data_IF_631033256637
#
_entry.id   IF_631033256637
#
_cell.length_a   1.000
_cell.length_b   1.000
_cell.length_c   1.000
_cell.angle_alpha   90.00
_cell.angle_beta   90.00
_cell.angle_gamma   90.00
#
_symmetry.space_group_name_H-M   'P 1'
#
loop_
_entity.id
_entity.type
_entity.pdbx_description
1 polymer ?
#
# COMPACT_ATOMS: atom_id res chain seq x y z
N UNK A 1 -6.97 11.21 8.67
CA UNK A 1 -5.73 11.11 9.64
C UNK A 1 -4.49 11.39 8.55
N UNK A 2 -3.35 12.03 9.10
CA UNK A 2 -2.11 12.19 8.03
C UNK A 2 -1.02 11.72 9.18
N UNK A 3 0.05 10.66 8.64
CA UNK A 3 0.95 10.70 9.24
C UNK A 3 2.54 10.80 8.38
N UNK A 4 3.69 11.32 8.96
CA UNK A 4 5.07 11.82 8.10
C UNK A 4 5.80 10.80 8.74
N UNK A 5 6.68 10.59 8.38
CA UNK A 5 7.94 9.73 8.64
C UNK A 5 9.02 9.79 7.51
N UNK A 6 10.52 9.80 7.81
CA UNK A 6 11.52 10.51 7.18
C UNK A 6 13.21 9.91 8.08
N UNK A 7 14.05 9.26 7.16
CA UNK A 7 14.71 8.49 8.03
C UNK A 7 15.90 9.35 6.67
N UNK A 8 17.25 8.94 6.72
CA UNK A 8 18.15 9.04 5.39
C UNK A 8 18.03 8.53 4.16
N UNK A 9 17.31 7.54 4.12
CA UNK A 9 16.70 6.78 3.00
C UNK A 9 15.11 6.78 2.16
N UNK A 10 14.26 7.39 3.35
CA UNK A 10 12.79 7.47 2.59
C UNK A 10 12.29 8.73 3.70
N UNK A 11 11.45 9.01 2.76
CA UNK A 11 10.57 10.37 3.26
C UNK A 11 9.62 9.36 2.72
N UNK A 12 7.99 9.35 3.57
CA UNK A 12 7.15 8.92 3.67
C UNK A 12 5.96 9.88 4.28
N UNK A 13 4.32 9.69 3.40
CA UNK A 13 3.25 10.13 4.03
C UNK A 13 1.94 9.40 3.63
N UNK A 14 1.49 8.61 5.01
CA UNK A 14 0.22 7.87 5.11
C UNK A 14 -0.68 8.90 5.18
N UNK A 15 -2.20 8.58 4.36
CA UNK A 15 -3.25 8.98 4.79
C UNK A 15 -4.48 8.37 4.62
N UNK A 16 -5.21 8.36 4.99
CA UNK A 16 -6.38 7.82 5.24
C UNK A 16 -7.60 8.17 5.88
N UNK A 17 -8.81 8.17 5.32
CA UNK A 17 -10.45 9.01 5.30
C UNK A 17 -11.33 7.82 5.46
N UNK A 18 -12.04 7.45 6.28
CA UNK A 18 -13.47 6.74 6.27
C UNK A 18 -14.13 7.42 5.49
N UNK A 19 -15.01 6.01 4.72
CA UNK A 19 -15.83 6.41 4.59
C UNK A 19 -16.91 7.53 4.85
N UNK A 20 -17.85 8.42 4.52
CA UNK A 20 -19.00 9.15 4.85
C UNK A 20 -20.00 8.48 5.96
N UNK A 21 -20.25 9.08 7.07
CA UNK A 21 -20.78 8.46 8.02
C UNK A 21 -20.30 6.92 8.49
N UNK A 22 -18.79 6.35 8.33
CA UNK A 22 -18.65 5.09 8.99
C UNK A 22 -18.02 5.93 10.30
N UNK A 23 -17.84 5.04 11.42
CA UNK A 23 -16.73 5.73 12.34
C UNK A 23 -15.46 4.41 12.36
N UNK A 24 -15.60 3.28 11.57
CA UNK A 24 -14.23 2.28 11.83
C UNK A 24 -14.20 2.44 10.33
N UNK A 25 -12.54 2.55 9.97
CA UNK A 25 -12.26 2.29 8.80
C UNK A 25 -11.96 0.88 7.72
N UNK A 26 -12.77 0.59 6.87
CA UNK A 26 -12.54 -1.05 6.32
C UNK A 26 -11.45 -1.36 6.03
N UNK A 27 -10.68 -0.28 5.62
CA UNK A 27 -9.04 -0.05 5.52
C UNK A 27 -7.86 -0.35 6.80
N UNK A 28 -6.62 -0.71 6.41
CA UNK A 28 -5.71 -0.72 7.69
C UNK A 28 -4.60 -0.63 6.17
N UNK A 29 -3.82 -0.28 7.38
CA UNK A 29 -2.12 -0.10 6.28
C UNK A 29 -1.09 -0.52 7.93
N UNK A 30 0.51 -0.83 7.68
CA UNK A 30 1.46 -1.33 8.36
C UNK A 30 3.04 -0.56 7.72
N UNK A 31 3.59 0.23 7.92
CA UNK A 31 4.52 0.70 8.08
C UNK A 31 5.86 0.78 8.71
N UNK A 32 6.51 0.29 8.53
CA UNK A 32 7.88 0.64 9.21
C UNK A 32 9.48 0.81 8.53
N UNK A 33 9.68 1.97 8.48
CA UNK A 33 11.30 1.86 7.92
C UNK A 33 12.50 1.84 8.84
N UNK A 34 13.36 1.14 9.11
CA UNK A 34 14.62 1.75 9.55
C UNK A 34 15.57 1.97 8.59
N UNK A 35 17.31 1.70 8.95
CA UNK A 35 18.18 2.47 8.22
C UNK A 35 18.41 1.02 7.25
N UNK A 36 17.81 0.56 7.09
CA UNK A 36 18.20 -1.01 6.66
C UNK A 36 17.17 -1.52 5.04
N UNK A 37 15.42 -1.30 5.56
CA UNK A 37 14.88 -1.64 5.21
C UNK A 37 13.43 -0.91 5.75
N UNK A 38 12.25 -1.19 4.37
CA UNK A 38 11.13 -0.62 4.34
C UNK A 38 10.49 -1.49 4.57
N UNK A 39 9.22 -1.92 5.40
CA UNK A 39 7.74 -2.80 4.81
C UNK A 39 7.19 -2.06 5.59
N UNK A 40 5.82 -2.23 3.98
CA UNK A 40 4.78 -1.80 4.15
C UNK A 40 3.48 -2.63 3.37
N UNK A 41 2.44 -2.18 3.83
CA UNK A 41 1.43 -2.79 3.13
C UNK A 41 -0.15 -2.59 3.62
N UNK A 42 -0.93 -2.67 2.33
CA UNK A 42 -2.43 -1.76 3.25
C UNK A 42 -3.15 -2.56 2.24
N UNK A 43 -4.51 -2.81 2.95
CA UNK A 43 -5.63 -3.59 2.79
C UNK A 43 -6.73 -2.80 2.77
N UNK A 44 -7.41 -3.63 1.80
CA UNK A 44 -8.98 -3.21 2.03
C UNK A 44 -9.75 -4.23 2.28
N UNK A 45 -10.70 -4.26 3.67
CA UNK A 45 -11.45 -5.23 3.92
C UNK A 45 -12.32 -5.20 3.11
N UNK A 46 -12.90 -6.42 2.53
CA UNK A 46 -14.12 -6.83 1.63
C UNK A 46 -15.48 -6.15 2.64
N UNK A 47 -16.23 -4.84 1.97
CA UNK A 47 -17.50 -4.13 2.44
C UNK A 47 -17.11 -2.78 2.85
N UNK A 48 -17.59 -2.70 4.52
CA UNK A 48 -17.18 -1.56 5.29
C UNK A 48 -17.71 -2.01 6.82
N UNK A 49 -16.93 -0.62 7.58
CA UNK A 49 -17.09 -0.67 9.09
C UNK A 49 -16.60 -2.05 9.56
N UNK A 50 -16.87 -2.74 10.63
CA UNK A 50 -16.01 -3.22 12.33
C UNK A 50 -15.73 -4.40 11.24
N UNK A 51 -16.62 -5.29 9.93
CA UNK A 51 -15.74 -6.37 9.64
C UNK A 51 -15.22 -6.47 8.64
N UNK A 52 -15.12 -5.71 7.67
CA UNK A 52 -14.06 -5.08 6.30
C UNK A 52 -12.74 -4.90 8.20
N UNK A 53 -12.85 -3.86 8.32
CA UNK A 53 -11.98 -3.91 9.25
C UNK A 53 -11.16 -5.20 10.00
N UNK A 54 -11.94 -5.81 10.50
CA UNK A 54 -11.45 -7.19 11.11
C UNK A 54 -10.75 -8.08 10.35
N UNK A 55 -10.96 -8.11 8.57
CA UNK A 55 -10.34 -9.00 8.14
C UNK A 55 -8.65 -7.87 7.85
N UNK A 56 -9.39 -6.44 7.71
CA UNK A 56 -7.53 -5.72 7.17
C UNK A 56 -7.08 -5.50 8.60
N UNK A 57 -7.72 -5.38 9.62
CA UNK A 57 -6.31 -5.35 10.70
C UNK A 57 -5.94 -6.32 11.04
N UNK A 58 -6.05 -7.73 10.66
CA UNK A 58 -5.73 -9.14 10.74
C UNK A 58 -4.50 -8.99 9.73
N UNK A 59 -4.55 -8.54 8.74
CA UNK A 59 -3.58 -8.54 7.51
C UNK A 59 -2.62 -7.76 8.34
N UNK A 60 -2.65 -6.19 8.79
CA UNK A 60 -1.54 -5.58 9.76
C UNK A 60 -0.98 -5.94 10.47
N UNK A 61 -1.38 -6.67 11.10
CA UNK A 61 -0.72 -7.23 12.73
C UNK A 61 0.02 -8.39 11.95
N UNK A 62 -0.24 -9.19 11.05
CA UNK A 62 0.59 -10.55 10.29
C UNK A 62 1.82 -9.72 9.48
N UNK A 63 1.63 -8.64 9.25
CA UNK A 63 2.96 -8.11 8.34
C UNK A 63 3.52 -7.68 9.55
N UNK A 64 3.25 -6.45 10.17
CA UNK A 64 3.90 -6.38 11.77
C UNK A 64 5.25 -7.47 11.85
N UNK A 65 4.16 -8.81 12.44
CA UNK A 65 4.49 -9.75 13.10
C UNK A 65 5.92 -10.72 12.44
N UNK A 66 5.78 -10.68 11.22
CA UNK A 66 6.27 -11.33 10.23
C UNK A 66 6.96 -10.66 9.22
N UNK A 67 7.14 -9.13 9.61
CA UNK A 67 8.01 -8.03 8.60
C UNK A 67 9.76 -8.82 8.13
N UNK A 68 10.38 -9.77 8.79
CA UNK A 68 11.53 -9.90 8.47
C UNK A 68 11.38 -10.97 7.46
N UNK A 69 9.85 -11.93 7.33
CA UNK A 69 10.25 -12.95 5.69
C UNK A 69 10.17 -12.07 4.68
N UNK A 70 9.79 -13.09 3.55
CA UNK A 70 9.71 -12.08 1.98
C UNK A 70 8.62 -11.98 1.70
N UNK A 71 8.10 -11.48 0.87
CA UNK A 71 6.51 -10.77 0.96
C UNK A 71 5.64 -11.83 0.88
N UNK A 72 6.41 -12.91 -0.10
CA UNK A 72 4.97 -14.21 -0.65
C UNK A 72 4.66 -14.87 0.26
N UNK A 73 5.34 -15.07 1.55
CA UNK A 73 5.14 -15.92 2.85
C UNK A 73 4.86 -15.15 3.61
N UNK A 74 4.83 -13.63 3.47
CA UNK A 74 3.59 -12.71 4.74
C UNK A 74 2.41 -12.95 3.61
N UNK A 75 2.42 -12.54 2.79
CA UNK A 75 0.64 -12.80 1.99
C UNK A 75 0.26 -13.93 2.02
N UNK A 76 0.56 -14.49 1.66
CA UNK A 76 -0.21 -15.81 2.33
C UNK A 76 -0.37 -16.74 3.74
N UNK A 77 0.08 -16.10 4.77
CA UNK A 77 -0.39 -16.16 6.05
C UNK A 77 -1.29 -15.25 6.18
N UNK A 78 -1.37 -13.95 5.26
CA UNK A 78 -2.47 -13.44 5.37
C UNK A 78 -3.75 -13.95 4.82
N UNK A 79 -3.67 -14.48 3.72
CA UNK A 79 -4.30 -15.81 2.82
C UNK A 79 -5.18 -16.85 3.44
N UNK A 80 -4.25 -17.01 4.61
CA UNK A 80 -4.71 -18.39 5.84
C UNK A 80 -5.75 -17.57 6.62
N UNK A 81 -5.24 -16.45 7.56
CA UNK A 81 -6.01 -15.66 8.38
C UNK A 81 -7.21 -15.34 7.71
N UNK A 82 -6.97 -14.76 6.53
CA UNK A 82 -9.12 -14.64 6.02
C UNK A 82 -9.61 -15.93 6.19
N UNK A 83 -9.31 -17.25 6.39
CA UNK A 83 -10.40 -17.95 6.70
C UNK A 83 -11.39 -17.32 7.50
N UNK A 84 -12.86 -18.01 7.56
CA UNK A 84 -14.06 -17.60 8.32
C UNK A 84 -13.74 -16.06 8.60
N UNK A 85 -13.34 -14.81 7.63
CA UNK A 85 -13.76 -13.95 7.64
C UNK A 85 -14.02 -13.64 6.38
N UNK A 86 -14.18 -11.75 6.33
CA UNK A 86 -14.90 -11.41 5.00
C UNK A 86 -13.42 -11.44 3.81
N UNK A 87 -12.41 -11.73 3.87
CA UNK A 87 -11.39 -11.63 3.30
C UNK A 87 -11.07 -10.10 3.41
N UNK A 88 -10.03 -9.65 2.35
CA UNK A 88 -9.35 -8.39 2.18
C UNK A 88 -8.61 -8.36 0.52
N UNK A 89 -8.33 -7.22 -0.20
CA UNK A 89 -7.66 -7.17 -1.11
C UNK A 89 -6.17 -6.47 -0.17
N UNK A 90 -4.80 -6.58 -0.88
CA UNK A 90 -4.18 -6.36 -0.26
C UNK A 90 -2.51 -6.15 -0.84
N UNK A 91 -2.09 -5.16 -0.36
CA UNK A 91 -0.18 -5.29 -1.36
C UNK A 91 0.53 -5.28 -0.17
N UNK A 92 1.77 -5.84 -0.42
CA UNK A 92 2.99 -5.81 0.05
C UNK A 92 4.18 -5.56 -0.06
N UNK A 93 4.74 -4.59 0.46
CA UNK A 93 6.09 -3.77 -0.81
C UNK A 93 7.22 -3.95 0.38
N UNK A 94 8.20 -4.64 0.39
CA UNK A 94 9.78 -4.42 0.79
C UNK A 94 10.55 -4.11 -0.33
N UNK A 95 11.63 -2.56 0.86
CA UNK A 95 12.66 -2.50 0.58
C UNK A 95 13.69 -2.33 0.87
N UNK A 96 14.87 -3.10 0.44
CA UNK A 96 16.21 -2.52 1.10
C UNK A 96 16.92 -1.57 0.60
N UNK A 97 17.46 -1.05 1.13
CA UNK A 97 17.92 0.25 0.91
C UNK A 97 18.97 0.20 0.29
N UNK A 98 20.41 -0.74 0.87
CA UNK A 98 21.54 -0.90 0.48
C UNK A 98 21.62 -1.56 -1.20
N UNK A 99 21.05 -2.44 -1.18
CA UNK A 99 20.51 -3.24 -2.57
C UNK A 99 19.78 -1.80 -3.71
N UNK A 100 19.29 -1.40 -3.10
CA UNK A 100 18.18 -0.15 -3.71
C UNK A 100 16.68 -1.10 -4.68
N UNK A 101 16.53 -2.16 -3.75
CA UNK A 101 15.90 -3.44 -4.52
C UNK A 101 14.75 -3.29 -3.90
N UNK A 102 13.44 -3.55 -4.23
CA UNK A 102 12.10 -3.64 -3.77
C UNK A 102 11.44 -4.80 -4.12
N UNK A 103 10.53 -5.86 -3.57
CA UNK A 103 10.14 -6.44 -3.47
C UNK A 103 8.39 -6.58 -3.72
N UNK A 104 7.47 -6.80 -4.20
CA UNK A 104 6.34 -6.35 -4.50
C UNK A 104 5.37 -7.94 -4.09
N UNK A 105 4.28 -7.80 -3.46
CA UNK A 105 3.28 -8.59 -3.57
C UNK A 105 2.12 -8.49 -3.99
N UNK A 106 0.89 -8.93 -4.12
CA UNK A 106 -0.58 -8.04 -4.11
C UNK A 106 -1.46 -9.27 -4.47
N UNK A 107 -2.76 -9.21 -4.44
CA UNK A 107 -3.77 -9.98 -4.72
C UNK A 107 -5.06 -8.70 -4.61
N UNK A 108 -5.80 -8.46 -5.42
CA UNK A 108 -6.93 -7.73 -5.42
C UNK A 108 -6.81 -5.93 -6.01
N UNK A 109 -7.34 -4.90 -5.43
CA UNK A 109 -7.28 -3.96 -6.32
C UNK A 109 -6.76 -3.09 -5.58
N UNK A 110 -5.89 -3.04 -4.59
CA UNK A 110 -5.11 -2.20 -3.96
C UNK A 110 -3.71 -2.19 -4.93
N UNK A 111 -3.53 -0.79 -5.46
CA UNK A 111 -2.87 -0.54 -6.32
C UNK A 111 -1.36 0.10 -5.97
N UNK A 112 -0.16 -0.04 -6.71
CA UNK A 112 1.21 0.02 -6.83
C UNK A 112 1.92 0.81 -7.65
N UNK A 113 2.15 1.95 -7.76
CA UNK A 113 2.69 2.61 -8.63
C UNK A 113 4.65 3.03 -8.40
N UNK A 114 5.36 2.94 -8.92
CA UNK A 114 6.44 3.75 -8.59
C UNK A 114 6.76 4.28 -10.05
N UNK A 115 7.13 5.72 -9.60
CA UNK A 115 7.60 6.39 -10.75
C UNK A 115 9.45 6.51 -10.62
N UNK A 116 10.13 6.56 -11.59
CA UNK A 116 11.84 6.47 -11.62
C UNK A 116 11.82 8.20 -12.27
N UNK A 117 12.74 8.93 -11.95
CA UNK A 117 13.02 10.10 -12.48
C UNK A 117 13.79 10.24 -14.17
N UNK A 118 14.43 8.65 -14.25
CA UNK A 118 14.24 8.59 -15.82
C UNK A 118 12.88 8.38 -16.51
N UNK A 119 12.04 8.71 -15.80
CA UNK A 119 10.49 8.58 -16.74
C UNK A 119 9.66 7.36 -16.75
N UNK A 120 10.32 6.17 -16.23
CA UNK A 120 10.15 5.19 -16.13
C UNK A 120 8.77 4.77 -15.27
N UNK A 121 7.96 3.73 -15.17
CA UNK A 121 7.04 3.81 -14.16
C UNK A 121 6.78 2.11 -14.20
N UNK A 122 6.84 1.69 -12.70
CA UNK A 122 6.38 0.14 -12.74
C UNK A 122 4.67 0.26 -11.85
N UNK A 123 3.75 0.10 -12.80
CA UNK A 123 2.46 -0.11 -12.36
C UNK A 123 1.63 -1.51 -12.90
N UNK A 124 1.46 -3.01 -11.96
CA UNK A 124 1.66 -3.61 -12.53
C UNK A 124 0.06 -3.71 -12.54
N UNK A 125 -0.91 -4.76 -13.11
CA UNK A 125 -2.09 -4.71 -13.35
C UNK A 125 -2.48 -5.32 -11.92
N UNK A 126 -3.62 -4.95 -11.67
CA UNK A 126 -4.45 -5.74 -10.43
C UNK A 126 -4.08 -7.02 -10.46
N UNK A 127 -3.99 -8.05 -9.67
CA UNK A 127 -4.33 -9.38 -9.44
C UNK A 127 -5.84 -9.23 -9.22
N UNK A 128 -6.94 -10.46 -10.12
CA UNK A 128 -8.12 -10.30 -9.94
C UNK A 128 -8.35 -11.24 -8.19
N UNK A 129 -9.67 -11.12 -7.79
CA UNK A 129 -9.90 -11.75 -6.70
C UNK A 129 -9.21 -10.89 -5.29
N UNK A 130 -9.39 -11.66 -4.38
CA UNK A 130 -9.31 -11.36 -2.79
C UNK A 130 -8.45 -12.33 -2.40
N UNK A 131 -7.68 -11.90 -0.93
CA UNK A 131 -7.43 -13.35 0.33
C UNK A 131 -8.79 -13.64 1.00
N UNK A 132 -8.91 -15.08 0.68
CA UNK A 132 -10.10 -15.81 1.39
C UNK A 132 -9.15 -16.85 1.45
N UNK A 133 -8.66 -17.54 2.33
CA UNK A 133 -7.87 -18.19 2.98
C UNK A 133 -8.04 -19.86 1.61
N UNK A 134 -8.41 -19.56 0.43
CA UNK A 134 -8.68 -20.40 -0.74
C UNK A 134 -7.03 -20.01 -1.45
N UNK A 135 -6.25 -21.48 -1.96
CA UNK A 135 -5.02 -21.34 -2.48
C UNK A 135 -5.57 -20.69 -3.41
N UNK A 136 -3.75 -20.14 -3.30
CA UNK A 136 -3.10 -18.78 -4.41
C UNK A 136 -2.25 -19.07 -5.07
N UNK A 137 -2.03 -18.33 -6.43
CA UNK A 137 -1.05 -18.25 -7.06
C UNK A 137 -0.14 -16.82 -6.92
N UNK A 138 0.63 -16.47 -5.82
CA UNK A 138 0.91 -15.14 -6.24
C UNK A 138 2.13 -15.06 -7.00
N UNK A 139 2.14 -13.62 -7.39
CA UNK A 139 3.41 -13.11 -8.74
C UNK A 139 4.06 -11.84 -7.47
N UNK A 140 5.19 -12.49 -7.35
CA UNK A 140 6.53 -11.68 -6.68
C UNK A 140 7.05 -10.67 -7.75
N UNK A 141 7.02 -9.31 -7.96
CA UNK A 141 7.82 -8.39 -8.24
C UNK A 141 9.10 -8.42 -7.78
N UNK A 142 10.36 -8.61 -8.15
CA UNK A 142 11.67 -8.11 -7.46
C UNK A 142 12.47 -6.67 -8.52
N UNK A 143 12.88 -5.71 -8.70
CA UNK A 143 13.76 -5.02 -9.19
C UNK A 143 14.10 -3.82 -8.49
N UNK A 144 15.22 -3.75 -8.91
CA UNK A 144 16.01 -2.32 -8.66
C UNK A 144 15.32 -0.65 -9.03
N UNK A 145 15.69 0.36 -8.22
CA UNK A 145 14.94 1.48 -8.16
C UNK A 145 15.85 2.14 -8.32
N UNK A 146 15.97 3.77 -8.99
CA UNK A 146 16.52 4.64 -9.27
C UNK A 146 16.49 5.74 -7.68
N UNK A 147 17.54 6.20 -7.26
CA UNK A 147 17.68 7.57 -6.74
C UNK A 147 16.92 8.58 -6.94
N UNK A 148 15.72 8.70 -5.86
CA UNK A 148 14.63 9.49 -6.03
C UNK A 148 13.35 9.31 -6.42
N UNK A 149 13.39 8.09 -6.86
CA UNK A 149 11.95 7.30 -7.42
C UNK A 149 11.15 7.67 -6.27
N UNK A 150 9.99 7.85 -6.72
CA UNK A 150 8.82 7.82 -5.99
C UNK A 150 7.36 6.80 -5.83
N UNK A 151 6.77 6.76 -5.08
CA UNK A 151 5.59 5.18 -5.23
C UNK A 151 4.89 6.03 -4.69
N UNK A 152 3.70 5.61 -4.82
CA UNK A 152 2.20 5.59 -3.83
C UNK A 152 2.04 3.86 -3.73
N UNK A 153 1.28 3.63 -2.50
CA UNK A 153 0.39 2.30 -2.47
C UNK A 153 -1.09 2.96 -2.14
N UNK A 154 -2.27 2.60 -2.79
CA UNK A 154 -3.29 3.26 -2.57
C UNK A 154 -4.46 2.39 -2.50
N UNK A 155 -5.29 2.22 -1.69
CA UNK A 155 -7.09 1.52 -1.97
C UNK A 155 -7.73 2.37 -3.24
N UNK A 156 -9.02 1.57 -3.72
CA UNK A 156 -10.02 2.10 -4.85
C UNK A 156 -10.44 3.04 -4.62
N UNK A 157 -10.78 3.20 -2.74
CA UNK A 157 -11.23 4.80 -2.51
C UNK A 157 -10.61 6.26 -3.20
N UNK A 158 -9.22 5.68 -3.54
CA UNK A 158 -8.33 6.76 -4.38
C UNK A 158 -9.02 6.31 -5.97
N UNK A 159 -9.39 7.08 -6.53
CA UNK A 159 -9.46 6.96 -7.73
C UNK A 159 -9.08 8.02 -8.74
N UNK A 160 -7.91 7.81 -9.09
CA UNK A 160 -6.89 8.91 -10.08
C UNK A 160 -6.98 8.98 -11.17
N UNK A 161 -7.59 9.41 -12.20
CA UNK A 161 -6.64 9.24 -13.76
C UNK A 161 -5.77 8.81 -14.07
N UNK A 162 -5.15 10.10 -13.53
CA UNK A 162 -3.14 10.27 -14.19
C UNK A 162 -2.62 10.48 -13.02
N UNK A 163 -2.44 8.89 -12.09
CA UNK A 163 -1.48 8.89 -10.85
C UNK A 163 0.18 9.12 -11.21
N UNK A 164 0.33 8.89 -12.26
CA UNK A 164 1.74 8.81 -12.79
C UNK A 164 1.97 10.58 -13.08
N UNK A 165 1.15 11.20 -13.43
CA UNK A 165 1.74 12.59 -13.19
C UNK A 165 1.99 13.44 -12.05
N UNK A 166 1.01 13.17 -10.75
CA UNK A 166 1.39 13.44 -9.48
C UNK A 166 2.40 13.15 -9.39
N UNK A 167 2.76 11.55 -9.20
CA UNK A 167 4.14 11.37 -8.57
C UNK A 167 5.59 11.90 -9.55
N UNK A 168 5.28 12.10 -11.16
CA UNK A 168 5.89 12.86 -11.97
C UNK A 168 6.14 14.35 -11.31
N UNK A 169 5.48 15.19 -11.52
CA UNK A 169 5.32 16.59 -10.58
C UNK A 169 5.78 17.25 -9.24
N UNK A 170 5.75 16.58 -8.37
CA UNK A 170 5.66 16.29 -7.34
C UNK A 170 6.79 16.73 -6.55
N UNK A 171 7.65 17.43 -6.03
CA UNK A 171 8.88 17.29 -5.60
C UNK A 171 9.14 16.66 -4.18
N UNK A 172 8.29 16.69 -3.35
CA UNK A 172 7.97 15.85 -1.81
C UNK A 172 6.51 15.20 -1.59
N UNK A 173 6.47 14.11 -0.39
CA UNK A 173 5.60 13.56 -0.73
C UNK A 173 4.40 14.52 -0.22
N UNK A 174 4.24 15.62 0.48
CA UNK A 174 3.68 16.03 0.88
C UNK A 174 2.75 16.85 -0.12
N UNK A 175 3.66 17.77 -1.14
CA UNK A 175 3.22 17.97 -2.55
C UNK A 175 2.05 17.70 -3.13
N UNK A 176 2.83 15.64 -3.43
CA UNK A 176 2.08 14.77 -3.90
C UNK A 176 0.92 14.56 -3.41
N UNK A 177 0.93 14.17 -2.25
CA UNK A 177 -0.63 14.23 -1.15
C UNK A 177 -1.45 15.42 -1.46
N UNK A 178 -0.76 16.73 -1.31
CA UNK A 178 -2.01 17.83 -1.44
C UNK A 178 -2.40 17.91 -2.80
N UNK A 179 -1.83 17.42 -3.84
CA UNK A 179 -2.26 17.53 -5.50
C UNK A 179 -3.45 16.27 -5.33
N UNK A 180 -3.39 15.36 -4.42
CA UNK A 180 -4.39 14.41 -4.36
C UNK A 180 -5.69 14.84 -3.75
N UNK A 181 -5.40 15.80 -2.73
CA UNK A 181 -6.60 16.61 -2.25
C UNK A 181 -7.88 16.64 -2.48
N UNK A 182 -8.11 17.07 -4.32
CA UNK A 182 -9.58 16.73 -4.89
C UNK A 182 -10.06 15.78 -4.75
N UNK A 183 -10.06 14.15 -4.69
CA UNK A 183 -10.00 13.41 -5.11
C UNK A 183 -10.19 12.51 -3.46
N UNK A 184 -10.20 13.40 -2.23
CA UNK A 184 -10.54 12.48 -0.74
C UNK A 184 -11.74 13.30 -0.63
N UNK A 185 -12.53 14.40 -1.27
CA UNK A 185 -13.52 15.18 -0.81
C UNK A 185 -14.85 14.52 -0.77
N UNK A 186 -15.26 13.35 -1.82
CA UNK A 186 -16.57 12.85 -2.26
C UNK A 186 -16.56 11.66 -0.65
N UNK A 187 -15.66 11.27 -0.18
CA UNK A 187 -15.94 10.00 1.15
C UNK A 187 -16.59 8.85 0.29
N UNK A 188 -16.93 8.38 -0.73
CA UNK A 188 -17.95 7.48 -1.22
C UNK A 188 -17.37 6.34 -0.79
N UNK A 189 -15.95 5.69 -0.75
CA UNK A 189 -15.01 5.11 0.15
C UNK A 189 -14.37 5.13 1.46
N UNK A 190 -13.99 4.05 2.13
CA UNK A 190 -12.71 4.03 2.59
C UNK A 190 -11.48 4.66 1.83
N UNK A 191 -10.70 5.46 2.40
CA UNK A 191 -9.54 5.93 1.41
C UNK A 191 -8.23 5.84 1.80
N UNK A 192 -7.34 4.50 1.71
CA UNK A 192 -5.88 5.07 2.24
C UNK A 192 -4.98 5.08 0.92
N UNK A 193 -3.95 5.62 1.46
CA UNK A 193 -2.50 5.50 0.57
C UNK A 193 -1.24 5.69 1.23
N UNK A 194 -0.40 4.62 1.18
CA UNK A 194 1.03 5.11 1.61
C UNK A 194 1.74 6.21 0.52
N UNK A 195 2.83 7.19 0.65
CA UNK A 195 3.30 7.81 -0.52
C UNK A 195 4.82 7.80 0.09
N UNK A 196 5.90 7.64 -0.86
CA UNK A 196 7.52 7.35 -0.24
C UNK A 196 8.00 8.04 -1.92
N UNK A 197 9.36 8.78 -0.99
CA UNK A 197 10.47 9.04 -1.69
C UNK A 197 11.37 8.92 -1.30
N UNK A 198 12.28 8.20 -1.74
CA UNK A 198 13.40 6.89 -1.76
C UNK A 198 15.14 7.99 -2.59
N UNK A 199 15.56 8.29 -1.56
CA UNK A 199 16.81 8.90 -1.45
C UNK A 199 17.59 8.24 -2.45
#
# INVERSE_FOLDING_TARGET
>A
MIQVEENEHIQTLVYQLNKEGKSICGDSFFMKADDKELICAVADGLGSGSLANESSAAIKDLVENYANEDVQSIIERCNQAMKNKRGATASILKINFEQRQFTYCSVGNVRFILHSPSGESFYPLPISGYLSGKPQKYKTHTATYEKGSKFIIHTDGLNVPDIRSHLKKGQSVEDISNSLKMYTTSRKDDLTYILGQLS
#
